data_IF_292911251151
#
_entry.id   IF_292911251151
#
_cell.length_a   1.000
_cell.length_b   1.000
_cell.length_c   1.000
_cell.angle_alpha   90.00
_cell.angle_beta   90.00
_cell.angle_gamma   90.00
#
_symmetry.space_group_name_H-M   'P 1'
#
loop_
_entity.id
_entity.type
_entity.pdbx_description
1 polymer ?
#
# COMPACT_ATOMS: atom_id res chain seq x y z
N UNK A 1 8.50 8.89 10.46
CA UNK A 1 8.57 9.25 11.64
C UNK A 1 8.98 10.15 12.24
N UNK A 2 9.44 11.51 11.53
CA UNK A 2 9.35 12.81 11.66
C UNK A 2 7.63 13.72 11.46
N UNK A 3 7.35 13.57 10.49
CA UNK A 3 5.61 13.95 9.99
C UNK A 3 5.25 13.05 11.03
N UNK A 4 5.46 11.88 11.45
CA UNK A 4 4.27 11.48 12.53
C UNK A 4 4.13 12.29 13.96
N UNK A 5 5.23 12.63 14.31
CA UNK A 5 5.78 13.62 15.29
C UNK A 5 4.57 14.99 14.80
N UNK A 6 5.25 15.50 13.62
CA UNK A 6 4.57 17.00 13.39
C UNK A 6 2.69 16.62 13.72
N UNK A 7 2.38 15.71 12.99
CA UNK A 7 0.99 15.79 13.02
C UNK A 7 0.31 14.94 14.41
N UNK A 8 1.09 15.12 15.35
CA UNK A 8 0.94 14.70 16.58
C UNK A 8 1.25 15.78 17.34
N UNK A 9 1.61 16.56 17.09
CA UNK A 9 2.16 18.44 17.51
C UNK A 9 0.61 18.92 16.93
N UNK A 10 0.73 18.91 15.92
CA UNK A 10 -0.72 19.91 15.27
C UNK A 10 -2.01 19.05 15.97
N UNK A 11 -2.07 18.20 16.17
CA UNK A 11 -3.34 17.52 16.53
C UNK A 11 -3.42 17.71 18.47
N UNK A 12 -2.55 18.09 19.01
CA UNK A 12 -2.68 18.56 20.49
C UNK A 12 -3.02 20.03 20.29
N UNK A 13 -1.97 20.86 19.41
CA UNK A 13 -2.18 21.82 19.37
C UNK A 13 -3.82 22.14 18.96
N UNK A 14 -4.28 21.82 18.92
CA UNK A 14 -5.65 21.74 18.78
C UNK A 14 -6.74 21.62 19.95
N UNK A 15 -6.04 21.17 20.96
CA UNK A 15 -6.82 20.17 22.14
C UNK A 15 -5.77 20.85 23.16
N UNK A 16 -7.01 21.89 23.84
CA UNK A 16 -6.65 23.20 24.62
C UNK A 16 -5.76 21.85 26.34
N UNK A 17 -6.50 20.76 26.68
CA UNK A 17 -5.94 19.72 27.49
C UNK A 17 -4.42 19.41 27.28
N UNK A 18 -4.14 19.38 26.17
CA UNK A 18 -3.26 18.48 25.66
C UNK A 18 -1.71 19.67 25.78
N UNK A 19 -2.67 20.81 25.15
CA UNK A 19 -1.21 21.82 24.96
C UNK A 19 -0.92 21.93 26.35
N UNK A 20 -2.16 22.29 27.42
CA UNK A 20 -1.64 23.03 29.00
C UNK A 20 -1.05 21.74 29.58
N UNK A 21 -0.48 20.44 29.06
CA UNK A 21 0.19 19.39 29.77
C UNK A 21 1.48 19.04 29.77
N UNK A 22 2.16 19.59 30.56
CA UNK A 22 3.44 19.78 30.46
C UNK A 22 3.94 18.44 30.46
N UNK A 23 3.93 17.51 30.68
CA UNK A 23 4.40 16.28 30.76
C UNK A 23 4.24 15.69 29.51
N UNK A 24 3.25 15.98 28.73
CA UNK A 24 3.01 15.35 27.16
C UNK A 24 4.10 15.71 26.25
N UNK A 25 3.92 17.15 26.21
CA UNK A 25 4.66 18.13 25.49
C UNK A 25 6.45 17.65 25.73
N UNK A 26 7.11 17.09 27.29
CA UNK A 26 7.91 17.00 27.34
C UNK A 26 8.11 15.29 26.90
N UNK A 27 7.44 14.70 26.76
CA UNK A 27 7.12 12.95 25.95
C UNK A 27 7.48 13.25 24.90
N UNK A 28 7.18 14.70 24.12
CA UNK A 28 6.26 14.47 22.75
C UNK A 28 8.47 14.97 22.04
N UNK A 29 8.88 15.96 23.11
CA UNK A 29 10.30 16.71 22.52
C UNK A 29 11.00 15.24 22.95
N UNK A 30 11.17 14.50 23.97
CA UNK A 30 11.82 13.12 23.70
C UNK A 30 11.77 12.28 22.49
N UNK A 31 10.34 12.06 21.96
CA UNK A 31 10.22 11.02 21.01
C UNK A 31 10.83 11.73 19.66
N UNK A 32 10.86 13.00 19.39
CA UNK A 32 11.65 13.88 18.59
C UNK A 32 12.92 13.57 18.61
N UNK A 33 13.68 13.53 19.88
CA UNK A 33 15.23 13.38 20.25
C UNK A 33 15.31 11.91 20.15
N UNK A 34 14.29 11.28 20.24
CA UNK A 34 14.77 10.01 20.06
C UNK A 34 14.78 9.61 18.17
N UNK A 35 14.21 10.01 17.61
CA UNK A 35 13.72 9.67 16.09
C UNK A 35 14.95 10.47 15.59
N UNK A 36 15.62 11.37 16.04
CA UNK A 36 16.36 12.20 15.31
C UNK A 36 17.87 11.59 15.46
N UNK A 37 18.03 10.90 16.60
CA UNK A 37 19.81 10.41 17.19
C UNK A 37 20.54 10.58 15.32
N UNK A 38 21.39 10.66 15.36
CA UNK A 38 22.29 10.70 14.37
C UNK A 38 23.43 9.77 15.06
N UNK A 39 24.28 9.08 14.35
CA UNK A 39 25.25 7.59 14.94
C UNK A 39 26.59 8.11 13.95
N UNK A 40 27.25 8.43 14.74
CA UNK A 40 28.72 8.62 13.42
C UNK A 40 29.42 7.36 13.70
N UNK A 41 29.71 6.81 12.42
CA UNK A 41 30.55 5.75 11.91
C UNK A 41 31.90 5.96 11.70
N UNK A 42 32.49 5.82 12.72
CA UNK A 42 33.96 5.91 12.30
C UNK A 42 34.83 5.50 13.46
N UNK A 43 36.55 5.46 12.93
CA UNK A 43 36.93 5.35 13.95
C UNK A 43 37.48 6.01 15.33
N UNK A 44 36.90 6.02 16.94
CA UNK A 44 37.01 6.71 17.65
C UNK A 44 38.60 6.85 17.99
N UNK A 45 39.18 7.64 18.06
CA UNK A 45 40.49 7.94 18.26
C UNK A 45 40.01 8.83 19.66
N UNK A 46 40.76 7.88 20.99
CA UNK A 46 40.56 8.61 21.69
C UNK A 46 41.95 9.46 22.35
N UNK A 47 42.18 10.59 21.92
CA UNK A 47 43.72 10.95 22.70
C UNK A 47 42.88 11.92 23.77
N UNK A 48 43.66 11.56 24.78
CA UNK A 48 43.90 11.75 25.86
C UNK A 48 45.11 13.17 25.96
N UNK A 49 44.43 13.78 25.80
CA UNK A 49 45.29 15.42 26.14
C UNK A 49 45.80 15.61 27.61
N UNK A 50 46.87 15.00 28.52
CA UNK A 50 47.03 15.59 29.52
C UNK A 50 48.28 16.80 29.85
N UNK A 51 47.57 18.28 29.57
CA UNK A 51 48.39 19.33 29.11
C UNK A 51 48.60 19.59 30.65
N UNK A 52 49.81 19.12 30.46
CA UNK A 52 51.21 19.48 31.46
C UNK A 52 51.78 21.40 31.54
N UNK A 53 50.89 22.16 31.85
CA UNK A 53 52.02 23.75 31.91
C UNK A 53 53.04 23.34 33.00
N UNK A 54 54.17 23.09 32.28
CA UNK A 54 55.49 23.76 32.66
C UNK A 54 56.47 24.06 31.81
N UNK A 55 56.64 25.46 32.01
CA UNK A 55 57.42 26.19 31.30
C UNK A 55 59.09 26.03 31.83
N UNK A 56 59.35 25.60 31.36
CA UNK A 56 60.83 26.01 31.12
C UNK A 56 61.84 25.62 29.62
N UNK A 57 62.70 26.65 29.23
CA UNK A 57 63.59 26.21 27.75
C UNK A 57 64.45 25.10 28.11
N UNK A 58 64.93 24.52 26.98
CA UNK A 58 65.90 24.27 26.22
C UNK A 58 65.53 22.78 25.42
N UNK A 59 66.88 23.16 24.22
CA UNK A 59 66.81 21.59 23.12
C UNK A 59 67.04 20.35 23.81
N UNK A 60 66.58 19.47 22.86
CA UNK A 60 66.63 18.08 23.13
C UNK A 60 65.77 17.09 21.88
N UNK A 61 65.87 16.39 21.37
CA UNK A 61 65.46 15.52 19.79
C UNK A 61 64.60 14.63 20.82
N UNK A 62 63.09 14.30 20.02
CA UNK A 62 61.65 13.97 20.35
C UNK A 62 62.34 12.54 19.48
N UNK A 63 62.70 11.16 20.38
CA UNK A 63 62.41 9.95 19.95
C UNK A 63 61.38 9.67 20.43
N UNK A 64 60.47 8.98 19.85
CA UNK A 64 58.84 8.69 19.76
C UNK A 64 59.02 7.09 19.84
N UNK A 65 59.30 6.79 21.37
CA UNK A 65 58.67 5.54 21.55
C UNK A 65 57.27 5.14 21.76
N UNK A 66 56.54 3.86 20.92
CA UNK A 66 55.59 3.60 21.28
C UNK A 66 55.45 2.64 22.61
N UNK A 67 55.12 2.81 23.70
CA UNK A 67 54.99 2.35 24.62
C UNK A 67 53.36 1.45 24.51
N UNK A 68 52.96 0.63 24.45
CA UNK A 68 51.99 -0.58 24.94
C UNK A 68 51.53 -0.34 26.08
N UNK A 69 50.13 0.16 26.28
CA UNK A 69 49.62 -0.10 27.61
C UNK A 69 49.25 -1.29 28.33
N UNK A 70 50.18 -1.35 30.03
CA UNK A 70 50.06 -2.81 30.62
C UNK A 70 48.95 -2.31 31.62
N UNK A 71 47.71 -2.91 31.60
CA UNK A 71 46.57 -2.75 32.63
C UNK A 71 47.36 -3.00 33.83
N UNK A 72 47.53 -2.26 34.91
CA UNK A 72 47.71 -2.04 36.53
C UNK A 72 46.74 -2.04 37.31
N UNK A 73 45.74 -2.49 37.71
CA UNK A 73 44.77 -2.41 39.13
C UNK A 73 45.50 -2.32 40.38
N UNK A 74 45.51 -1.37 41.19
CA UNK A 74 46.15 -0.89 41.94
C UNK A 74 44.84 -0.54 43.34
N UNK A 75 44.17 -0.63 43.71
CA UNK A 75 43.48 -0.50 44.79
C UNK A 75 44.07 0.65 45.69
N UNK A 76 43.99 1.40 45.98
CA UNK A 76 44.26 2.64 47.53
C UNK A 76 43.26 3.37 47.78
N UNK A 77 42.91 3.81 48.67
CA UNK A 77 41.63 4.60 49.44
C UNK A 77 42.32 6.00 49.47
N UNK A 78 41.01 6.51 49.17
CA UNK A 78 40.93 8.56 49.27
C UNK A 78 41.74 9.20 50.06
N UNK A 79 42.38 10.24 48.95
CA UNK A 79 42.62 11.81 48.95
C UNK A 79 42.28 12.41 48.06
N UNK A 80 41.18 13.44 48.15
CA UNK A 80 40.50 13.96 47.41
C UNK A 80 41.60 15.14 46.74
N UNK A 81 41.97 15.32 45.91
CA UNK A 81 42.65 16.18 44.75
C UNK A 81 41.86 16.61 44.11
N UNK A 82 41.19 17.49 43.54
CA UNK A 82 40.27 17.44 42.14
C UNK A 82 41.56 17.66 40.87
N UNK A 83 41.29 16.78 40.56
CA UNK A 83 42.23 16.56 39.02
C UNK A 83 40.70 16.72 38.02
N UNK A 84 40.55 18.22 37.50
CA UNK A 84 39.44 17.86 36.16
C UNK A 84 40.26 17.48 34.87
N UNK A 85 40.33 15.77 35.06
CA UNK A 85 40.43 15.43 33.75
C UNK A 85 39.67 15.85 32.16
N UNK A 86 40.07 16.55 31.47
CA UNK A 86 39.28 17.00 30.23
C UNK A 86 39.39 15.49 29.51
N UNK A 87 39.03 14.88 29.22
CA UNK A 87 38.81 13.83 27.97
C UNK A 87 38.33 14.51 27.02
N UNK A 88 39.30 15.00 26.14
CA UNK A 88 38.72 15.38 24.69
C UNK A 88 38.57 14.44 23.72
N UNK A 89 36.84 13.60 23.89
CA UNK A 89 36.65 12.40 22.74
C UNK A 89 36.73 13.16 21.58
N UNK A 90 37.97 12.72 20.61
CA UNK A 90 37.24 13.55 19.24
C UNK A 90 36.85 12.22 18.54
N UNK A 91 35.29 12.58 17.26
CA UNK A 91 35.17 11.02 16.98
C UNK A 91 35.26 12.02 15.37
N UNK A 92 35.88 10.77 14.51
CA UNK A 92 35.98 11.33 13.21
C UNK A 92 35.18 10.16 12.72
N UNK A 93 34.16 10.57 11.47
CA UNK A 93 33.78 9.19 10.59
C UNK A 93 32.18 9.94 9.89
N UNK A 94 31.76 9.11 9.23
CA UNK A 94 30.30 9.31 8.00
C UNK A 94 29.57 9.60 9.16
N UNK A 95 28.60 10.47 9.55
CA UNK A 95 27.89 10.70 10.10
C UNK A 95 26.55 9.39 9.45
N UNK A 96 26.05 8.96 10.04
CA UNK A 96 24.95 7.82 9.71
C UNK A 96 23.90 7.81 10.62
N UNK A 97 22.05 8.73 10.04
CA UNK A 97 21.03 8.33 11.04
C UNK A 97 20.94 7.20 10.95
N UNK A 98 20.64 6.54 12.19
CA UNK A 98 20.34 5.19 12.88
C UNK A 98 19.31 5.43 13.12
N UNK A 99 18.53 4.54 13.50
CA UNK A 99 17.72 4.46 14.58
C UNK A 99 17.61 3.43 15.80
N UNK A 100 17.55 3.85 16.85
CA UNK A 100 17.78 2.77 18.13
C UNK A 100 16.21 2.64 18.14
N UNK A 101 16.15 1.03 18.52
CA UNK A 101 14.29 1.28 18.19
C UNK A 101 14.45 1.29 19.74
N UNK A 102 15.16 0.34 21.09
CA UNK A 102 14.93 0.60 22.24
C UNK A 102 14.57 2.13 22.77
N UNK A 103 15.53 3.19 22.28
CA UNK A 103 15.16 4.44 22.84
C UNK A 103 13.49 4.86 21.85
N UNK A 104 13.22 4.58 20.50
CA UNK A 104 12.19 5.32 19.99
C UNK A 104 11.32 4.27 20.95
N UNK A 105 11.22 3.12 21.08
CA UNK A 105 9.62 1.93 22.32
C UNK A 105 9.93 2.77 23.38
N UNK A 106 11.25 3.85 23.74
CA UNK A 106 11.10 3.82 25.30
C UNK A 106 10.07 5.20 25.24
N UNK A 107 10.80 6.21 24.17
CA UNK A 107 9.86 7.69 24.12
C UNK A 107 8.76 7.13 23.29
N UNK A 108 8.09 6.37 22.78
CA UNK A 108 6.42 5.82 22.38
C UNK A 108 5.89 5.59 23.64
N UNK A 109 6.01 4.76 24.63
CA UNK A 109 5.60 4.34 25.76
C UNK A 109 5.56 5.50 26.21
N UNK A 110 6.29 6.31 26.88
CA UNK A 110 6.33 7.38 28.37
C UNK A 110 5.36 8.29 27.48
N UNK A 111 5.14 8.50 25.58
CA UNK A 111 4.25 9.38 25.23
C UNK A 111 3.15 9.06 24.79
N UNK A 112 3.00 7.77 25.09
CA UNK A 112 1.50 6.65 25.19
C UNK A 112 0.53 6.48 26.89
N UNK A 113 1.63 6.28 27.92
CA UNK A 113 1.25 6.57 29.18
C UNK A 113 0.89 8.11 29.25
N UNK A 114 1.29 9.09 28.71
CA UNK A 114 0.61 10.45 29.35
C UNK A 114 -0.75 11.54 28.11
N UNK A 115 -1.07 9.92 27.29
CA UNK A 115 -2.27 10.20 26.70
C UNK A 115 -3.67 10.06 27.65
N UNK A 116 -3.90 9.07 28.42
CA UNK A 116 -4.64 9.06 29.21
C UNK A 116 -5.86 7.81 28.48
N UNK A 117 -7.06 8.48 28.59
CA UNK A 117 -7.97 7.45 27.86
C UNK A 117 -7.72 7.69 26.18
N UNK A 118 -7.01 8.80 25.72
CA UNK A 118 -7.06 9.04 24.28
C UNK A 118 -6.32 8.20 23.56
N UNK A 119 -6.66 7.60 21.93
CA UNK A 119 -6.04 6.89 21.11
C UNK A 119 -5.38 7.25 19.91
N UNK A 120 -4.45 6.84 19.83
CA UNK A 120 -3.84 7.79 18.28
C UNK A 120 -3.52 6.35 17.32
N UNK A 121 -4.42 6.63 16.30
CA UNK A 121 -4.72 6.14 15.13
C UNK A 121 -3.71 6.40 13.56
N UNK A 122 -2.58 5.47 13.91
CA UNK A 122 -1.29 5.76 12.65
C UNK A 122 -1.71 4.85 11.39
N UNK A 123 -2.45 5.66 10.34
CA UNK A 123 -2.83 5.31 9.11
C UNK A 123 -2.19 5.12 8.48
N UNK A 124 -1.23 4.51 7.73
CA UNK A 124 -0.11 4.60 6.65
C UNK A 124 -0.57 3.96 5.15
N UNK A 125 -1.01 5.01 4.68
CA UNK A 125 -1.03 5.23 3.38
C UNK A 125 -0.06 4.69 2.60
N UNK A 126 -0.28 4.25 1.55
CA UNK A 126 0.99 3.51 0.22
C UNK A 126 2.01 3.00 1.33
N UNK A 127 1.87 1.93 1.54
CA UNK A 127 2.94 1.17 1.81
C UNK A 127 3.95 0.33 0.95
N UNK A 128 3.39 0.56 -0.04
CA UNK A 128 4.11 0.34 -1.57
C UNK A 128 5.73 1.20 -1.69
N UNK A 129 5.02 2.79 -1.28
CA UNK A 129 5.84 3.49 -1.16
C UNK A 129 7.27 2.75 -0.77
N UNK A 130 7.31 2.67 -0.03
CA UNK A 130 8.50 2.04 0.87
C UNK A 130 9.42 0.86 0.25
N UNK A 131 10.39 0.99 -0.01
CA UNK A 131 11.24 0.52 -1.08
C UNK A 131 11.20 -1.30 0.00
N UNK A 132 11.18 -2.07 -1.36
CA UNK A 132 10.70 -3.52 -1.05
C UNK A 132 11.43 -4.48 0.37
N UNK A 133 12.88 -4.07 -0.21
CA UNK A 133 14.04 -4.69 0.94
C UNK A 133 13.71 -3.88 2.49
N UNK A 134 13.12 -2.91 2.67
CA UNK A 134 13.31 -2.01 3.89
C UNK A 134 11.96 -2.20 4.22
N UNK A 135 10.44 -2.48 3.80
CA UNK A 135 9.00 -2.82 4.27
C UNK A 135 9.37 -4.15 5.80
N UNK A 136 10.42 -5.06 5.53
CA UNK A 136 10.29 -6.01 6.95
C UNK A 136 10.72 -5.48 8.06
N UNK A 137 11.73 -4.04 7.76
CA UNK A 137 12.79 -3.61 8.85
C UNK A 137 11.09 -3.04 9.29
N UNK A 138 11.15 -1.99 8.31
CA UNK A 138 9.81 -1.13 9.15
C UNK A 138 8.47 -1.91 9.93
N UNK A 139 8.04 -2.61 9.42
CA UNK A 139 7.15 -4.05 9.98
C UNK A 139 7.63 -4.32 10.96
N UNK A 140 9.05 -4.70 11.12
CA UNK A 140 9.79 -5.17 12.93
C UNK A 140 9.90 -3.84 13.33
N UNK A 141 9.35 -2.88 13.34
CA UNK A 141 9.81 -1.73 14.05
C UNK A 141 8.29 -1.42 14.71
N UNK A 142 7.25 -1.47 13.62
CA UNK A 142 6.23 -1.59 14.39
C UNK A 142 5.72 -2.68 14.89
N UNK A 143 5.85 -3.71 14.76
CA UNK A 143 5.37 -4.79 15.87
C UNK A 143 6.40 -5.11 17.24
N UNK A 144 7.83 -3.88 17.32
CA UNK A 144 8.25 -3.97 18.06
C UNK A 144 7.79 -3.08 19.29
N UNK A 145 8.02 -1.79 18.78
CA UNK A 145 7.61 -0.29 18.92
C UNK A 145 6.38 0.63 19.03
N UNK A 146 5.91 -0.01 18.52
CA UNK A 146 4.05 0.44 18.43
C UNK A 146 3.49 -0.23 18.69
N UNK A 147 3.04 -1.51 18.15
CA UNK A 147 1.79 -2.40 18.41
C UNK A 147 1.48 -3.10 19.87
N UNK A 148 2.69 -2.80 20.75
CA UNK A 148 2.57 -3.10 21.68
C UNK A 148 1.91 -2.46 22.83
N UNK A 149 1.57 -0.67 22.32
CA UNK A 149 1.27 0.16 22.74
C UNK A 149 -0.49 0.38 22.87
N UNK A 150 -1.24 0.42 24.07
CA UNK A 150 -2.90 -0.35 23.49
C UNK A 150 -3.43 1.17 23.46
N UNK A 151 -2.83 2.31 23.12
CA UNK A 151 -3.38 3.48 22.89
C UNK A 151 -2.81 3.86 21.46
N UNK A 152 -2.39 2.75 20.86
CA UNK A 152 -2.29 2.87 19.28
C UNK A 152 -2.42 1.92 18.37
N UNK A 153 -3.55 2.59 17.27
CA UNK A 153 -3.73 1.24 16.48
C UNK A 153 -3.36 1.99 15.04
N UNK A 154 -2.87 0.72 14.60
CA UNK A 154 -1.90 0.99 13.40
C UNK A 154 -3.29 0.60 12.27
N UNK A 155 -3.54 0.70 11.27
CA UNK A 155 -3.72 0.37 9.66
C UNK A 155 -2.93 0.73 8.89
N UNK A 156 -2.70 -0.06 7.72
CA UNK A 156 -1.63 0.12 6.62
C UNK A 156 -2.99 -0.47 6.11
N UNK A 157 -2.77 0.70 4.74
CA UNK A 157 -3.61 0.40 3.31
C UNK A 157 -2.43 0.12 2.51
N UNK A 158 -2.39 -0.86 2.11
CA UNK A 158 -1.24 -1.73 0.19
C UNK A 158 -1.77 -2.56 -0.33
N UNK A 159 -1.26 -2.43 -1.63
CA UNK A 159 -1.26 -3.26 -2.43
C UNK A 159 -0.67 -4.94 -2.73
N UNK A 160 -1.57 -5.88 -2.45
CA UNK A 160 -1.05 -7.03 -1.92
C UNK A 160 -0.03 -7.55 -2.40
N UNK A 161 0.13 -7.66 -3.88
CA UNK A 161 1.19 -8.32 -4.53
C UNK A 161 2.62 -7.64 -4.26
N UNK A 162 2.44 -6.12 -3.51
CA UNK A 162 3.62 -5.18 -3.87
C UNK A 162 3.99 -4.92 -2.03
N UNK A 163 3.28 -6.16 -1.44
CA UNK A 163 4.16 -6.02 0.12
C UNK A 163 5.00 -7.75 0.33
N UNK A 164 6.09 -6.96 0.83
CA UNK A 164 6.67 -7.62 1.69
C UNK A 164 6.51 -7.25 3.23
N UNK A 165 6.26 -7.89 3.93
CA UNK A 165 5.87 -7.95 5.20
C UNK A 165 6.57 -8.57 6.17
N UNK A 166 7.74 -9.68 5.86
CA UNK A 166 8.66 -10.48 6.39
C UNK A 166 9.35 -10.64 5.81
N UNK A 167 10.73 -10.96 6.32
CA UNK A 167 11.96 -11.55 5.82
C UNK A 167 12.76 -12.44 6.77
N UNK A 168 13.20 -13.06 6.20
CA UNK A 168 14.67 -13.83 6.93
C UNK A 168 16.06 -13.68 6.91
N UNK A 169 16.65 -12.98 8.08
CA UNK A 169 17.76 -12.34 7.83
C UNK A 169 18.99 -13.31 7.43
N UNK A 170 20.37 -13.41 7.26
CA UNK A 170 21.31 -14.08 6.98
C UNK A 170 21.50 -15.30 8.22
N UNK A 171 21.25 -14.66 9.33
CA UNK A 171 21.40 -15.17 10.58
C UNK A 171 20.08 -16.54 10.89
N UNK A 172 19.34 -16.05 9.98
CA UNK A 172 18.28 -17.51 10.40
C UNK A 172 16.92 -16.57 10.89
N UNK A 173 16.92 -15.42 11.41
CA UNK A 173 16.03 -14.68 12.45
C UNK A 173 15.04 -13.88 11.33
N UNK A 174 13.98 -14.21 11.85
CA UNK A 174 12.34 -13.50 10.97
C UNK A 174 12.87 -12.24 10.99
N UNK A 175 11.99 -11.11 10.84
CA UNK A 175 11.80 -10.19 10.72
C UNK A 175 10.36 -9.81 10.18
N UNK A 176 9.81 -8.75 10.80
CA UNK A 176 8.58 -8.36 10.01
C UNK A 176 7.57 -8.32 10.93
N UNK A 177 6.30 -8.42 9.82
CA UNK A 177 4.71 -8.02 10.67
C UNK A 177 4.54 -9.78 10.30
N UNK A 178 3.71 -10.55 10.77
CA UNK A 178 3.47 -11.99 10.60
C UNK A 178 2.09 -11.73 10.73
N UNK A 179 0.88 -11.91 9.52
CA UNK A 179 -0.43 -11.76 9.36
C UNK A 179 -0.85 -13.06 10.37
N UNK A 180 -1.98 -12.53 10.63
CA UNK A 180 -2.89 -13.43 11.77
C UNK A 180 -2.47 -13.73 13.03
N UNK A 181 -1.07 -12.97 13.19
CA UNK A 181 -0.34 -13.06 14.79
C UNK A 181 -0.19 -11.81 15.24
N UNK A 182 0.32 -10.74 14.81
CA UNK A 182 0.64 -9.63 15.06
C UNK A 182 -0.69 -8.85 14.36
N UNK A 183 -1.08 -9.12 13.16
CA UNK A 183 -1.91 -7.60 12.86
C UNK A 183 -3.04 -8.92 11.94
N UNK A 184 -4.02 -8.65 12.40
CA UNK A 184 -5.64 -9.10 11.68
C UNK A 184 -5.71 -9.20 10.25
N UNK A 185 -6.24 -10.31 9.37
CA UNK A 185 -6.03 -10.76 8.08
C UNK A 185 -6.46 -9.59 7.40
N UNK A 186 -6.15 -9.27 6.10
CA UNK A 186 -6.64 -8.31 5.22
C UNK A 186 -7.86 -8.20 4.91
N UNK A 187 -8.51 -7.14 5.12
CA UNK A 187 -9.41 -6.39 4.50
C UNK A 187 -9.40 -5.63 3.08
N UNK A 188 -10.20 -6.86 2.11
CA UNK A 188 -9.87 -6.33 0.57
C UNK A 188 -10.58 -5.56 0.47
N UNK A 189 -10.61 -4.35 0.46
CA UNK A 189 -11.84 -2.93 -0.45
C UNK A 189 -12.30 -3.44 -1.70
N UNK A 190 -11.69 -4.19 -2.43
CA UNK A 190 -12.31 -4.89 -3.47
C UNK A 190 -13.41 -5.59 -3.36
N UNK A 191 -13.39 -6.58 -2.80
CA UNK A 191 -14.68 -7.50 -2.37
C UNK A 191 -15.45 -6.64 -1.58
N UNK A 192 -15.87 -5.51 -1.46
CA UNK A 192 -16.82 -4.74 -0.83
C UNK A 192 -17.03 -3.84 -1.90
N UNK A 193 -16.78 -3.22 -2.96
CA UNK A 193 -17.02 -2.38 -4.16
C UNK A 193 -17.29 -2.75 -5.75
N UNK A 194 -16.84 -4.33 -5.98
CA UNK A 194 -17.57 -4.82 -7.12
C UNK A 194 -18.80 -4.49 -7.33
N UNK A 195 -19.85 -4.42 -8.58
CA UNK A 195 -20.83 -3.85 -9.06
C UNK A 195 -21.86 -5.35 -9.06
N UNK A 196 -20.72 -6.44 -9.58
CA UNK A 196 -21.54 -7.90 -9.49
C UNK A 196 -22.05 -7.97 -8.10
N UNK A 197 -21.32 -8.00 -7.32
CA UNK A 197 -21.27 -8.78 -6.08
C UNK A 197 -22.63 -8.14 -5.06
N UNK A 198 -22.73 -6.54 -5.48
CA UNK A 198 -24.00 -6.11 -4.30
C UNK A 198 -24.13 -4.66 -5.43
N UNK A 199 -24.75 -4.55 -6.70
CA UNK A 199 -25.11 -3.79 -7.33
C UNK A 199 -25.91 -2.39 -6.33
N UNK A 200 -26.32 -2.27 -5.31
CA UNK A 200 -27.58 -1.63 -4.38
C UNK A 200 -26.26 -0.61 -3.82
N UNK A 201 -25.13 -1.57 -3.45
CA UNK A 201 -24.46 -0.86 -2.46
C UNK A 201 -23.33 0.05 -3.55
N UNK A 202 -23.00 -0.24 -4.29
CA UNK A 202 -21.86 -0.24 -5.14
C UNK A 202 -22.15 1.06 -5.75
N UNK A 203 -24.14 1.17 -6.24
CA UNK A 203 -24.24 2.32 -6.82
C UNK A 203 -24.67 3.49 -5.54
N UNK A 204 -25.01 2.77 -4.21
CA UNK A 204 -24.79 4.33 -3.64
C UNK A 204 -23.57 4.85 -2.97
N UNK A 205 -22.77 3.88 -2.81
CA UNK A 205 -20.61 4.37 -2.87
C UNK A 205 -20.85 5.21 -3.59
N UNK A 206 -20.86 4.72 -5.43
CA UNK A 206 -20.27 5.95 -6.56
C UNK A 206 -21.28 7.10 -6.53
N UNK A 207 -22.70 7.04 -6.21
CA UNK A 207 -23.60 8.46 -5.85
C UNK A 207 -22.82 9.11 -5.18
N UNK A 208 -22.93 8.71 -3.74
CA UNK A 208 -22.55 9.60 -2.31
C UNK A 208 -20.83 9.69 -3.19
N UNK A 209 -20.26 9.19 -3.75
CA UNK A 209 -18.85 9.59 -3.91
C UNK A 209 -18.53 11.03 -5.26
N UNK A 210 -19.53 10.58 -5.34
CA UNK A 210 -19.52 11.91 -7.22
C UNK A 210 -20.56 13.40 -6.13
N UNK A 211 -21.37 12.91 -5.74
CA UNK A 211 -21.93 13.61 -5.05
C UNK A 211 -21.19 14.63 -4.08
N UNK A 212 -20.30 14.00 -3.31
CA UNK A 212 -19.28 14.66 -2.47
C UNK A 212 -18.53 15.27 -3.51
N UNK A 213 -17.67 14.59 -4.31
CA UNK A 213 -16.73 15.11 -5.23
C UNK A 213 -17.29 16.89 -5.88
N UNK A 214 -18.41 16.97 -5.74
CA UNK A 214 -19.10 18.00 -7.03
C UNK A 214 -19.50 19.17 -5.82
N UNK A 215 -19.30 19.08 -4.34
CA UNK A 215 -20.08 19.51 -3.49
C UNK A 215 -19.31 19.76 -2.26
N UNK A 216 -17.90 18.75 -2.19
CA UNK A 216 -17.19 19.77 -1.54
C UNK A 216 -15.87 20.87 -1.54
N UNK A 217 -16.38 21.89 -0.63
CA UNK A 217 -15.54 22.80 -1.18
C UNK A 217 -16.06 23.70 -1.89
N UNK A 218 -17.00 23.64 -2.45
CA UNK A 218 -17.61 24.58 -3.53
C UNK A 218 -18.68 25.79 -2.51
N UNK A 219 -18.38 27.15 -3.24
CA UNK A 219 -18.60 28.07 -2.62
C UNK A 219 -20.16 28.07 -3.37
N UNK A 220 -20.91 29.00 -2.72
CA UNK A 220 -22.54 28.55 -3.11
C UNK A 220 -22.68 29.12 -4.70
N UNK A 221 -21.85 29.96 -5.19
CA UNK A 221 -21.72 30.69 -6.39
C UNK A 221 -20.80 29.89 -7.52
N UNK A 222 -20.52 28.38 -7.25
CA UNK A 222 -19.93 27.26 -7.69
C UNK A 222 -20.90 25.85 -7.45
N UNK A 223 -21.58 26.27 -6.92
CA UNK A 223 -22.55 24.60 -6.28
C UNK A 223 -23.39 24.41 -7.98
N UNK A 224 -23.27 23.09 -8.36
CA UNK A 224 -24.22 22.81 -9.59
C UNK A 224 -25.75 23.20 -8.92
N UNK A 225 -26.54 23.96 -9.93
CA UNK A 225 -27.62 24.52 -9.62
C UNK A 225 -28.47 22.79 -9.41
N UNK A 226 -29.38 22.81 -8.43
CA UNK A 226 -30.66 21.56 -8.42
C UNK A 226 -30.04 20.34 -7.46
N UNK A 227 -27.67 20.86 -7.71
CA UNK A 227 -27.65 19.15 -6.90
C UNK A 227 -27.74 19.39 -5.65
N UNK A 228 -28.54 18.79 -4.60
CA UNK A 228 -28.75 18.80 -3.32
C UNK A 228 -28.65 17.36 -2.20
N UNK A 229 -28.88 16.83 -3.19
CA UNK A 229 -29.14 15.63 -2.33
C UNK A 229 -28.36 14.51 -3.36
N UNK A 230 -27.69 13.35 -3.11
CA UNK A 230 -27.23 12.29 -3.80
C UNK A 230 -28.11 12.17 -5.04
N UNK A 231 -29.26 11.93 -4.54
CA UNK A 231 -30.25 11.25 -5.37
C UNK A 231 -30.28 11.82 -6.68
N UNK A 232 -30.28 13.53 -6.51
CA UNK A 232 -30.34 14.19 -7.30
C UNK A 232 -29.20 14.04 -8.83
N UNK A 233 -27.91 13.43 -8.21
CA UNK A 233 -26.56 13.63 -9.52
C UNK A 233 -27.35 12.28 -10.55
N UNK A 234 -28.34 11.64 -10.40
CA UNK A 234 -28.58 10.55 -11.68
C UNK A 234 -29.58 11.35 -12.63
N UNK A 235 -30.55 12.09 -11.75
CA UNK A 235 -31.62 12.92 -13.04
C UNK A 235 -30.87 14.46 -13.25
N UNK A 236 -30.45 14.77 -12.90
CA UNK A 236 -29.07 15.69 -13.67
C UNK A 236 -28.41 16.07 -14.28
N UNK A 237 -27.12 14.68 -13.93
CA UNK A 237 -26.04 14.17 -14.88
C UNK A 237 -26.14 13.21 -15.56
N UNK A 238 -27.24 12.55 -15.87
CA UNK A 238 -27.00 11.13 -16.53
C UNK A 238 -28.77 10.83 -17.14
N UNK A 239 -28.74 10.05 -18.34
CA UNK A 239 -30.34 10.18 -19.11
C UNK A 239 -31.60 9.27 -18.07
N UNK A 240 -30.64 8.19 -17.85
CA UNK A 240 -31.62 7.44 -17.32
C UNK A 240 -30.36 6.77 -15.83
N UNK A 241 -31.16 5.68 -15.25
CA UNK A 241 -30.21 4.56 -14.39
C UNK A 241 -29.22 3.65 -14.70
N UNK A 242 -29.48 3.40 -15.86
CA UNK A 242 -28.79 2.38 -16.88
C UNK A 242 -27.65 2.96 -17.28
N UNK A 243 -27.40 4.43 -17.42
CA UNK A 243 -26.17 5.12 -17.72
C UNK A 243 -25.39 5.46 -16.94
N UNK A 244 -25.63 5.43 -15.47
CA UNK A 244 -25.11 5.58 -13.89
C UNK A 244 -24.45 3.77 -13.73
N UNK A 245 -25.40 3.22 -14.18
CA UNK A 245 -25.13 1.61 -13.83
C UNK A 245 -24.34 1.12 -14.82
N UNK A 246 -23.88 1.70 -15.76
CA UNK A 246 -22.64 1.23 -16.69
C UNK A 246 -22.00 2.03 -16.26
N UNK A 247 -21.56 3.10 -15.80
CA UNK A 247 -20.70 4.43 -14.84
C UNK A 247 -19.98 3.24 -13.85
N UNK A 248 -20.81 2.53 -12.66
CA UNK A 248 -20.07 2.00 -11.84
C UNK A 248 -19.77 0.51 -11.98
N UNK A 249 -20.42 -0.06 -13.06
CA UNK A 249 -19.91 -1.54 -13.59
C UNK A 249 -18.11 -1.32 -14.51
N UNK A 250 -18.08 0.26 -14.93
CA UNK A 250 -17.08 0.36 -16.06
C UNK A 250 -15.82 0.16 -14.79
N UNK A 251 -16.26 1.16 -13.62
CA UNK A 251 -15.61 1.72 -12.68
C UNK A 251 -14.38 0.71 -11.64
N UNK A 252 -15.60 -0.76 -11.68
CA UNK A 252 -15.39 -1.83 -11.08
C UNK A 252 -14.52 -1.69 -9.53
N UNK A 253 -15.24 -0.91 -8.91
CA UNK A 253 -15.06 -1.00 -7.69
C UNK A 253 -13.80 0.27 -7.17
N UNK A 254 -13.24 0.66 -8.55
CA UNK A 254 -12.66 1.65 -8.00
C UNK A 254 -12.77 3.19 -8.41
N UNK A 255 -13.08 4.11 -7.00
CA UNK A 255 -12.97 5.52 -7.33
C UNK A 255 -12.90 6.26 -8.03
N UNK A 256 -11.31 6.00 -8.30
CA UNK A 256 -10.36 6.88 -8.98
C UNK A 256 -10.84 6.82 -10.90
N UNK A 257 -11.28 5.84 -11.21
CA UNK A 257 -11.46 5.52 -12.47
C UNK A 257 -13.00 6.30 -12.60
N UNK A 258 -13.75 5.68 -11.82
CA UNK A 258 -14.74 6.38 -11.64
C UNK A 258 -15.37 8.18 -12.08
N UNK A 259 -14.71 8.32 -11.45
CA UNK A 259 -13.82 10.05 -11.61
C UNK A 259 -13.31 10.44 -12.86
N UNK A 260 -12.42 9.37 -13.69
CA UNK A 260 -11.91 9.49 -14.75
C UNK A 260 -12.67 9.59 -15.62
N UNK A 261 -13.79 8.43 -15.62
CA UNK A 261 -14.73 7.52 -16.93
C UNK A 261 -15.50 9.21 -16.96
N UNK A 262 -15.97 9.55 -15.63
CA UNK A 262 -17.73 10.14 -15.78
C UNK A 262 -17.01 11.22 -16.49
N UNK A 263 -15.99 12.06 -15.98
CA UNK A 263 -15.18 13.41 -16.31
C UNK A 263 -15.26 13.15 -18.27
N UNK A 264 -14.90 12.22 -19.05
CA UNK A 264 -14.39 12.24 -20.23
C UNK A 264 -15.87 11.64 -20.58
N UNK A 265 -16.78 11.24 -19.96
CA UNK A 265 -17.79 11.18 -20.61
C UNK A 265 -18.88 12.11 -20.16
N UNK A 266 -18.74 12.79 -19.13
CA UNK A 266 -19.07 14.84 -19.24
C UNK A 266 -18.62 15.24 -20.59
N UNK A 267 -17.01 15.82 -20.55
CA UNK A 267 -16.77 16.20 -21.50
C UNK A 267 -17.85 15.92 -22.90
N UNK A 268 -17.54 14.91 -23.12
CA UNK A 268 -18.44 14.11 -24.65
C UNK A 268 -19.61 14.27 -24.80
N UNK A 269 -20.37 14.42 -23.05
CA UNK A 269 -21.98 14.68 -22.93
C UNK A 269 -22.03 16.69 -23.46
N UNK A 270 -21.02 17.32 -23.25
CA UNK A 270 -21.16 18.61 -23.18
C UNK A 270 -22.56 19.40 -22.43
N UNK A 271 -23.39 20.11 -23.17
CA UNK A 271 -24.43 20.26 -22.39
C UNK A 271 -25.78 19.03 -22.44
N UNK A 272 -25.30 18.14 -22.62
CA UNK A 272 -26.46 16.92 -22.73
C UNK A 272 -25.86 16.20 -21.79
N UNK A 273 -27.20 15.22 -20.98
CA UNK A 273 -27.02 14.75 -19.99
C UNK A 273 -25.93 13.35 -20.45
N UNK A 274 -25.33 12.75 -19.68
CA UNK A 274 -24.59 11.17 -19.95
C UNK A 274 -25.12 10.36 -20.25
N UNK A 275 -25.16 9.69 -21.42
CA UNK A 275 -25.53 8.74 -21.82
C UNK A 275 -24.84 7.36 -21.87
N UNK A 276 -25.46 5.51 -21.95
CA UNK A 276 -24.75 4.48 -21.59
C UNK A 276 -23.50 4.51 -22.78
N UNK A 277 -23.54 5.15 -24.52
CA UNK A 277 -22.88 5.38 -25.46
C UNK A 277 -21.92 6.57 -24.99
N UNK A 278 -22.20 7.26 -24.07
CA UNK A 278 -20.57 8.41 -23.59
C UNK A 278 -20.12 7.56 -22.56
N UNK A 279 -20.70 6.81 -21.56
CA UNK A 279 -20.12 5.96 -20.58
C UNK A 279 -19.31 5.31 -21.44
N UNK A 280 -19.52 4.27 -22.22
CA UNK A 280 -18.15 2.95 -22.85
C UNK A 280 -17.59 3.40 -23.56
N UNK A 281 -17.59 4.69 -24.52
CA UNK A 281 -16.16 4.93 -25.10
C UNK A 281 -15.63 5.36 -24.09
N UNK A 282 -15.63 6.03 -23.08
CA UNK A 282 -15.08 6.83 -22.29
C UNK A 282 -14.09 5.45 -21.11
N UNK A 283 -14.86 4.85 -21.09
CA UNK A 283 -14.19 3.89 -20.56
C UNK A 283 -13.06 2.95 -20.94
N UNK A 284 -13.76 3.00 -22.74
CA UNK A 284 -12.69 2.65 -23.56
C UNK A 284 -11.52 3.53 -23.75
N UNK A 285 -11.67 4.85 -23.57
CA UNK A 285 -10.41 5.78 -23.86
C UNK A 285 -9.71 5.54 -22.52
N UNK A 286 -10.39 5.73 -21.21
CA UNK A 286 -9.69 5.56 -20.66
C UNK A 286 -8.64 4.46 -19.90
N UNK A 287 -9.45 3.32 -20.31
CA UNK A 287 -8.05 1.69 -20.46
C UNK A 287 -7.23 2.37 -21.54
N UNK A 288 -7.53 2.59 -22.53
CA UNK A 288 -6.40 2.68 -23.43
C UNK A 288 -5.18 3.85 -23.28
N UNK A 289 -5.62 5.03 -22.74
CA UNK A 289 -4.71 6.16 -22.17
C UNK A 289 -4.33 5.55 -20.81
N UNK A 290 -4.56 5.00 -19.92
CA UNK A 290 -4.42 5.18 -18.66
C UNK A 290 -3.49 3.44 -18.21
N UNK A 291 -4.67 2.55 -18.47
CA UNK A 291 -4.25 1.45 -17.93
C UNK A 291 -3.29 0.44 -18.72
N UNK A 292 -3.66 0.39 -20.22
CA UNK A 292 -2.83 -0.22 -21.19
C UNK A 292 -1.73 0.59 -21.33
N UNK A 293 -1.76 1.81 -21.55
CA UNK A 293 -0.41 2.79 -21.59
C UNK A 293 0.44 2.59 -20.33
N UNK A 294 0.09 2.13 -18.92
CA UNK A 294 0.92 2.10 -18.00
C UNK A 294 1.71 0.57 -18.37
N UNK A 295 1.49 -0.32 -19.80
CA UNK A 295 2.13 -1.39 -19.73
C UNK A 295 2.84 -1.42 -21.42
N UNK A 296 3.45 0.00 -21.71
CA UNK A 296 3.93 0.68 -23.00
C UNK A 296 5.66 0.10 -22.59
N UNK A 297 6.12 -0.24 -21.25
CA UNK A 297 7.47 -0.92 -20.88
C UNK A 297 7.55 -2.26 -20.93
N UNK A 298 6.15 -2.91 -21.06
CA UNK A 298 5.93 -4.49 -20.57
C UNK A 298 5.47 -5.25 -21.85
N UNK A 299 6.20 -5.23 -23.00
CA UNK A 299 6.01 -6.32 -23.95
C UNK A 299 5.44 -7.25 -24.43
N UNK A 300 5.71 -8.39 -23.19
CA UNK A 300 5.22 -9.76 -22.49
C UNK A 300 4.05 -9.93 -21.98
N UNK A 301 3.88 -8.36 -20.98
CA UNK A 301 2.30 -8.39 -20.15
C UNK A 301 1.67 -8.15 -21.85
N UNK A 302 2.02 -6.86 -22.49
CA UNK A 302 0.74 -6.78 -23.41
C UNK A 302 0.95 -7.49 -24.97
N UNK A 303 1.52 -8.64 -24.77
CA UNK A 303 1.13 -9.53 -25.72
C UNK A 303 0.01 -10.94 -25.01
N UNK A 304 0.58 -10.70 -23.04
CA UNK A 304 -0.05 -11.81 -22.76
C UNK A 304 -1.80 -11.02 -22.74
N UNK A 305 -1.94 -9.73 -22.34
CA UNK A 305 -3.31 -9.21 -22.63
C UNK A 305 -4.30 -9.42 -24.06
N UNK A 306 -3.49 -8.90 -25.08
CA UNK A 306 -4.00 -9.47 -26.50
C UNK A 306 -4.24 -11.05 -26.69
N UNK A 307 -3.48 -11.88 -25.89
CA UNK A 307 -3.76 -13.44 -25.79
C UNK A 307 -5.06 -13.52 -25.42
N UNK A 308 -5.17 -13.32 -23.98
CA UNK A 308 -6.17 -13.18 -23.45
C UNK A 308 -7.63 -13.20 -23.66
N UNK A 309 -7.51 -11.36 -24.33
CA UNK A 309 -8.34 -11.24 -25.08
C UNK A 309 -8.95 -11.94 -25.95
N UNK A 310 -8.23 -12.90 -26.76
CA UNK A 310 -8.50 -13.61 -28.16
C UNK A 310 -8.60 -14.76 -27.30
N UNK A 311 -8.42 -15.50 -26.72
CA UNK A 311 -8.81 -17.11 -26.06
C UNK A 311 -10.16 -17.21 -25.07
N UNK A 312 -9.96 -15.66 -24.27
CA UNK A 312 -10.87 -15.47 -23.08
C UNK A 312 -11.88 -15.00 -23.95
N UNK A 313 -12.30 -13.96 -24.08
CA UNK A 313 -13.28 -12.72 -24.68
C UNK A 313 -13.72 -13.44 -25.79
N UNK A 314 -12.91 -13.63 -26.85
CA UNK A 314 -13.45 -13.87 -28.22
C UNK A 314 -13.92 -15.17 -28.75
N UNK A 315 -13.12 -16.06 -28.31
CA UNK A 315 -13.42 -17.40 -28.16
C UNK A 315 -14.26 -18.06 -27.44
N UNK A 316 -13.65 -18.16 -26.05
CA UNK A 316 -14.80 -18.69 -25.08
C UNK A 316 -15.94 -17.40 -24.72
N UNK A 317 -16.20 -16.65 -24.77
CA UNK A 317 -17.16 -15.81 -24.83
C UNK A 317 -17.12 -15.43 -22.73
N UNK A 318 -16.16 -15.59 -22.28
CA UNK A 318 -16.19 -14.88 -21.19
C UNK A 318 -15.62 -13.79 -20.62
N UNK A 319 -15.80 -13.39 -19.23
CA UNK A 319 -15.11 -11.53 -18.96
C UNK A 319 -13.84 -12.70 -17.96
N UNK A 320 -14.16 -13.37 -17.42
CA UNK A 320 -13.10 -14.01 -16.93
C UNK A 320 -12.55 -15.17 -16.60
N UNK A 321 -11.76 -15.78 -16.14
CA UNK A 321 -10.73 -16.69 -16.44
C UNK A 321 -10.19 -17.32 -15.24
N UNK A 322 -9.54 -18.79 -15.16
CA UNK A 322 -8.80 -18.99 -14.23
C UNK A 322 -7.36 -19.22 -14.67
N UNK A 323 -6.90 -19.04 -13.43
CA UNK A 323 -5.35 -19.01 -13.41
C UNK A 323 -4.36 -20.16 -12.08
N UNK A 324 -3.64 -21.31 -12.44
CA UNK A 324 -3.64 -21.75 -11.40
C UNK A 324 -2.91 -21.41 -10.55
N UNK A 325 -2.85 -21.34 -9.02
CA UNK A 325 -2.31 -20.61 -8.07
C UNK A 325 -0.96 -20.44 -8.27
N UNK A 326 -0.26 -21.93 -8.50
CA UNK A 326 1.01 -21.69 -8.92
C UNK A 326 1.73 -20.80 -9.73
N UNK A 327 0.85 -20.48 -10.82
CA UNK A 327 1.61 -19.37 -11.72
C UNK A 327 0.98 -18.23 -11.64
N UNK A 328 0.53 -17.69 -10.44
CA UNK A 328 0.01 -16.11 -10.17
C UNK A 328 1.26 -15.49 -9.93
N UNK A 329 2.44 -16.06 -9.70
CA UNK A 329 3.91 -15.02 -9.04
C UNK A 329 4.15 -14.60 -10.56
N UNK A 330 3.98 -15.22 -11.72
CA UNK A 330 4.75 -15.06 -12.84
C UNK A 330 4.63 -13.36 -13.14
N UNK A 331 5.86 -13.12 -13.87
CA UNK A 331 5.65 -11.48 -14.33
C UNK A 331 4.89 -10.95 -14.70
N UNK A 332 4.33 -11.58 -15.95
CA UNK A 332 3.39 -10.51 -16.95
C UNK A 332 2.08 -10.76 -15.77
N UNK A 333 1.85 -11.63 -15.34
CA UNK A 333 0.24 -11.20 -14.78
C UNK A 333 0.56 -10.73 -14.08
N UNK A 334 1.42 -10.54 -12.95
CA UNK A 334 1.42 -9.45 -12.04
C UNK A 334 1.52 -7.71 -12.39
N UNK A 335 2.46 -7.63 -13.89
CA UNK A 335 2.05 -6.63 -14.34
C UNK A 335 0.89 -5.92 -14.89
N UNK A 336 0.14 -7.17 -15.79
CA UNK A 336 -1.58 -6.85 -15.76
C UNK A 336 -2.37 -6.62 -14.57
N UNK A 337 -1.86 -7.20 -13.45
CA UNK A 337 -2.63 -6.84 -12.09
C UNK A 337 -2.14 -5.31 -11.76
N UNK A 338 -1.11 -5.28 -11.47
CA UNK A 338 -0.36 -3.61 -11.37
C UNK A 338 -1.04 -2.71 -11.66
N UNK A 339 -1.66 -3.00 -13.13
CA UNK A 339 -1.55 -1.70 -14.09
C UNK A 339 -3.30 -1.77 -14.32
N UNK A 340 -3.99 -2.65 -13.64
CA UNK A 340 -5.16 -2.45 -13.00
C UNK A 340 -6.07 -3.22 -14.07
N UNK A 341 -5.68 -3.73 -15.02
CA UNK A 341 -6.54 -4.19 -16.50
C UNK A 341 -6.89 -5.89 -16.30
N UNK A 342 -6.25 -6.87 -15.08
CA UNK A 342 -6.78 -7.58 -14.58
C UNK A 342 -7.25 -7.40 -12.89
N UNK A 343 -8.10 -7.72 -12.70
CA UNK A 343 -8.67 -7.23 -11.13
C UNK A 343 -9.16 -9.61 -10.65
N UNK A 344 -8.72 -9.18 -9.64
CA UNK A 344 -8.85 -10.61 -8.73
C UNK A 344 -10.13 -10.88 -8.12
N UNK A 345 -11.30 -11.65 -8.68
CA UNK A 345 -12.28 -11.71 -8.16
C UNK A 345 -12.62 -12.75 -7.19
N UNK A 346 -11.59 -13.94 -6.86
CA UNK A 346 -11.71 -15.11 -6.34
C UNK A 346 -10.73 -16.17 -5.99
N UNK A 347 -10.08 -16.52 -4.61
CA UNK A 347 -9.12 -17.25 -4.49
C UNK A 347 -9.30 -18.65 -4.39
N UNK A 348 -8.87 -19.60 -4.59
CA UNK A 348 -9.40 -20.96 -3.94
C UNK A 348 -9.82 -21.61 -4.85
N UNK A 349 -10.48 -21.32 -5.86
CA UNK A 349 -11.50 -21.96 -6.45
C UNK A 349 -11.34 -23.37 -7.02
N UNK A 350 -11.69 -24.21 -6.33
CA UNK A 350 -11.35 -25.77 -6.72
C UNK A 350 -11.96 -25.95 -8.50
N UNK A 351 -11.26 -26.29 -9.04
CA UNK A 351 -11.93 -27.29 -10.86
C UNK A 351 -12.35 -28.34 -10.19
N UNK A 352 -13.11 -28.78 -10.00
CA UNK A 352 -13.92 -30.40 -9.95
C UNK A 352 -13.39 -31.50 -11.15
N UNK A 353 -12.49 -31.00 -11.85
CA UNK A 353 -12.13 -32.12 -12.99
C UNK A 353 -10.31 -32.22 -12.57
N UNK A 354 -9.91 -31.27 -11.81
CA UNK A 354 -8.46 -31.59 -11.31
C UNK A 354 -8.28 -31.68 -9.69
N UNK A 355 -8.05 -32.62 -9.36
CA UNK A 355 -8.61 -32.96 -7.53
C UNK A 355 -7.31 -32.34 -7.22
N UNK A 356 -7.07 -31.52 -6.20
CA UNK A 356 -5.98 -30.92 -5.39
C UNK A 356 -5.04 -29.86 -6.11
N UNK A 357 -5.72 -29.37 -7.67
CA UNK A 357 -5.38 -27.78 -7.95
C UNK A 357 -6.31 -26.95 -7.68
N UNK A 358 -5.62 -25.35 -7.48
CA UNK A 358 -6.73 -24.71 -6.82
C UNK A 358 -6.10 -22.89 -7.81
N UNK A 359 -7.45 -22.76 -8.56
CA UNK A 359 -7.14 -21.69 -9.32
C UNK A 359 -7.72 -20.37 -8.62
N UNK A 360 -7.15 -19.55 -8.90
CA UNK A 360 -7.54 -17.83 -8.85
C UNK A 360 -8.48 -17.44 -9.54
N UNK A 361 -9.55 -17.01 -9.74
CA UNK A 361 -10.73 -16.36 -10.73
C UNK A 361 -10.26 -15.22 -11.28
N UNK A 362 -9.68 -14.44 -12.05
CA UNK A 362 -9.20 -13.03 -12.80
C UNK A 362 -10.43 -12.42 -13.89
N UNK A 363 -10.68 -11.49 -13.41
CA UNK A 363 -11.35 -10.46 -14.59
C UNK A 363 -11.01 -9.70 -15.22
N UNK A 364 -11.05 -8.86 -16.94
CA UNK A 364 -10.26 -8.71 -17.79
C UNK A 364 -10.91 -7.49 -17.52
N UNK A 365 -10.35 -6.14 -17.25
CA UNK A 365 -10.87 -4.97 -17.00
C UNK A 365 -12.48 -4.42 -17.69
N UNK A 366 -13.15 -3.85 -17.72
CA UNK A 366 -14.37 -3.27 -18.29
C UNK A 366 -14.37 -2.59 -19.94
N UNK A 367 -13.25 -1.80 -19.78
CA UNK A 367 -12.60 -0.88 -21.15
C UNK A 367 -12.07 -1.98 -22.14
N UNK A 368 -11.54 -3.20 -21.67
CA UNK A 368 -10.60 -3.44 -22.67
C UNK A 368 -11.55 -4.27 -23.85
N UNK A 369 -13.03 -4.46 -23.42
CA UNK A 369 -14.12 -5.83 -24.17
C UNK A 369 -15.42 -4.78 -24.14
N UNK A 370 -15.25 -3.60 -23.67
CA UNK A 370 -16.73 -2.42 -23.86
C UNK A 370 -17.05 -1.98 -25.59
N UNK A 371 -16.07 -2.48 -26.56
CA UNK A 371 -16.89 -2.48 -27.59
C UNK A 371 -17.34 -3.98 -28.57
N UNK A 372 -17.02 -4.89 -27.70
CA UNK A 372 -17.29 -5.90 -28.17
C UNK A 372 -18.17 -6.54 -27.77
N UNK A 373 -19.35 -5.64 -26.87
CA UNK A 373 -20.42 -6.02 -26.52
C UNK A 373 -21.69 -6.28 -27.19
N UNK A 374 -21.46 -4.92 -28.35
CA UNK A 374 -22.20 -4.70 -29.16
C UNK A 374 -22.42 -5.52 -30.22
N UNK A 375 -21.19 -6.98 -30.50
CA UNK A 375 -21.14 -7.23 -31.42
C UNK A 375 -21.15 -8.68 -31.12
N UNK A 376 -21.24 -9.98 -31.98
CA UNK A 376 -21.21 -11.28 -32.10
C UNK A 376 -20.27 -11.81 -30.56
N UNK A 377 -19.20 -11.06 -30.62
CA UNK A 377 -18.41 -11.74 -29.56
C UNK A 377 -18.39 -11.02 -28.10
N UNK A 378 -19.64 -10.27 -27.82
CA UNK A 378 -19.91 -9.63 -26.66
C UNK A 378 -19.80 -11.65 -25.46
N UNK A 379 -19.43 -10.70 -23.97
CA UNK A 379 -19.16 -11.92 -23.20
C UNK A 379 -20.16 -12.49 -22.38
N UNK A 380 -20.77 -13.46 -22.77
CA UNK A 380 -21.95 -13.79 -22.06
C UNK A 380 -21.83 -14.31 -20.42
N UNK A 381 -22.64 -13.95 -19.78
CA UNK A 381 -22.76 -14.51 -18.18
C UNK A 381 -22.42 -13.62 -17.47
N UNK A 382 -22.88 -13.46 -16.50
CA UNK A 382 -22.22 -12.65 -15.14
C UNK A 382 -21.20 -13.81 -14.38
N UNK A 383 -20.50 -13.65 -13.64
CA UNK A 383 -19.87 -14.29 -12.58
C UNK A 383 -20.76 -14.71 -11.54
N UNK A 384 -21.22 -15.22 -11.10
CA UNK A 384 -22.06 -15.53 -9.73
C UNK A 384 -20.85 -16.34 -8.88
N UNK A 385 -21.18 -15.43 -7.93
CA UNK A 385 -20.87 -15.47 -6.76
C UNK A 385 -21.76 -15.77 -5.74
N UNK A 386 -21.38 -17.21 -4.87
CA UNK A 386 -22.51 -17.93 -4.41
C UNK A 386 -22.61 -17.09 -2.95
N UNK A 387 -23.96 -16.91 -2.62
CA UNK A 387 -24.71 -16.16 -1.35
C UNK A 387 -23.92 -17.10 -0.11
N UNK A 388 -23.36 -16.69 1.07
CA UNK A 388 -23.06 -17.30 2.08
C UNK A 388 -24.08 -17.29 2.76
N UNK A 389 -24.70 -18.20 2.70
CA UNK A 389 -25.86 -18.62 3.77
C UNK A 389 -25.74 -19.84 4.80
N UNK A 390 -25.20 -19.56 5.77
CA UNK A 390 -24.87 -20.85 6.85
C UNK A 390 -26.18 -21.26 7.37
N UNK A 391 -26.68 -22.46 5.81
CA UNK A 391 -28.49 -23.31 6.00
C UNK A 391 -27.39 -24.36 5.21
N UNK A 392 -28.30 -25.34 5.03
CA UNK A 392 -28.22 -26.75 4.82
C UNK A 392 -29.51 -26.45 3.77
N UNK A 393 -29.39 -26.26 2.78
CA UNK A 393 -30.35 -25.84 1.92
C UNK A 393 -30.07 -26.12 0.09
N UNK A 394 -30.95 -27.14 -0.49
CA UNK A 394 -30.18 -27.64 -1.57
C UNK A 394 -29.78 -26.83 -2.84
N UNK A 395 -28.82 -26.65 -3.03
CA UNK A 395 -27.79 -26.28 -4.07
C UNK A 395 -28.66 -25.50 -5.54
N UNK A 396 -28.80 -24.52 -5.85
CA UNK A 396 -29.27 -24.13 -7.12
C UNK A 396 -28.25 -24.60 -7.44
N UNK A 397 -28.58 -25.30 -8.91
CA UNK A 397 -27.58 -25.51 -9.83
C UNK A 397 -26.61 -24.50 -10.50
N UNK A 398 -25.80 -24.00 -10.49
CA UNK A 398 -25.25 -22.14 -10.78
C UNK A 398 -24.67 -22.64 -11.65
N UNK A 399 -24.83 -21.86 -13.16
CA UNK A 399 -24.11 -22.49 -14.42
C UNK A 399 -22.35 -21.22 -14.67
N UNK A 400 -21.58 -22.24 -13.77
CA UNK A 400 -19.75 -21.62 -14.07
C UNK A 400 -19.34 -22.26 -15.27
N UNK A 401 -20.32 -23.40 -16.28
CA UNK A 401 -19.68 -23.73 -17.43
C UNK A 401 -18.55 -23.01 -18.06
N UNK A 402 -19.24 -21.71 -18.53
CA UNK A 402 -18.06 -20.77 -19.49
C UNK A 402 -16.61 -20.57 -18.87
N UNK A 403 -16.48 -20.64 -17.54
CA UNK A 403 -15.29 -20.19 -16.67
C UNK A 403 -14.46 -21.38 -16.76
N UNK A 404 -15.17 -22.43 -16.19
CA UNK A 404 -14.35 -24.03 -16.53
C UNK A 404 -14.15 -24.05 -18.03
N UNK A 405 -14.08 -23.59 -18.79
CA UNK A 405 -13.65 -23.75 -20.31
C UNK A 405 -12.39 -22.73 -20.54
N UNK A 406 -12.40 -21.82 -19.38
CA UNK A 406 -11.92 -20.52 -20.18
C UNK A 406 -10.55 -20.72 -18.27
N UNK A 407 -9.66 -21.55 -18.55
CA UNK A 407 -8.55 -22.06 -17.77
C UNK A 407 -7.72 -21.08 -18.82
N UNK A 408 -6.54 -20.15 -18.23
CA UNK A 408 -5.77 -19.81 -19.00
C UNK A 408 -4.25 -20.40 -18.91
N UNK A 409 -4.00 -21.11 -19.48
CA UNK A 409 -2.24 -21.79 -19.49
C UNK A 409 -1.23 -20.93 -19.93
N UNK A 410 -0.39 -21.01 -18.93
CA UNK A 410 1.17 -19.63 -19.62
C UNK A 410 1.60 -20.65 -19.63
N UNK A 411 1.88 -21.66 -20.17
CA UNK A 411 3.16 -22.70 -20.90
C UNK A 411 2.57 -22.38 -22.62
N UNK A 412 1.29 -22.79 -22.73
CA UNK A 412 0.66 -22.23 -23.87
C UNK A 412 1.06 -20.89 -24.50
N UNK A 413 0.52 -19.64 -23.98
CA UNK A 413 1.34 -18.52 -23.91
C UNK A 413 2.73 -18.41 -24.41
N UNK A 414 3.83 -19.09 -23.59
CA UNK A 414 5.15 -18.88 -23.79
C UNK A 414 5.76 -19.63 -25.25
N UNK A 415 4.94 -21.13 -25.25
CA UNK A 415 5.22 -21.47 -26.33
C UNK A 415 4.88 -20.63 -27.69
N UNK A 416 3.44 -20.28 -27.55
CA UNK A 416 3.25 -19.74 -28.97
C UNK A 416 4.20 -18.34 -29.06
N UNK A 417 5.14 -17.52 -27.60
CA UNK A 417 5.58 -16.16 -27.99
C UNK A 417 6.64 -17.10 -28.77
N UNK A 418 7.48 -18.40 -28.28
CA UNK A 418 8.67 -18.85 -28.73
C UNK A 418 8.21 -19.13 -30.50
N UNK A 419 7.25 -19.56 -30.96
CA UNK A 419 6.19 -19.67 -32.35
C UNK A 419 6.70 -18.46 -33.09
N UNK A 420 6.47 -17.32 -33.00
CA UNK A 420 6.17 -16.09 -33.21
C UNK A 420 7.84 -15.49 -33.48
N UNK A 421 8.82 -15.55 -32.90
CA UNK A 421 9.98 -15.31 -32.67
C UNK A 421 11.10 -16.18 -33.67
N UNK A 422 10.30 -16.93 -33.64
CA UNK A 422 11.11 -17.63 -35.03
C UNK A 422 10.90 -17.79 -36.38
N UNK A 423 10.16 -17.29 -36.59
CA UNK A 423 9.71 -16.78 -37.93
C UNK A 423 9.72 -14.64 -38.16
#
# INVERSE_FOLDING_TARGET
MNQFHDEILQAALEDNQLVGDALFVTRLDGLLSAIGSIRVDGPVELTTDVEKERSTHDGGRVELDIVRPKVAVAASSDTSESQKDRAVVTRRGVERVSLNFSDVARALRELADSLSARRVWIILDEWTSVPWDVQPYLGAFLVRCVLPLQQFTVKIAAIEQQINFRTKLPNGQIIGIELGADMSANLSLDDFMVFEQEESRARNFFQGLLFKHLTAGAEEDRQVPGLSKETDLISLGFTDSRAFDELVRAAEGVPRDAINIVSKAAWRASDRRISTPDVRTAARQWFQTDKEGALRGEPVAQSLLNWIIDNVIREKKARGFLVNQKDQDEAPLKALFDARVLHLVRRGYSAQDTPGERYDVYVIDYGAYVDLINTKNAPKGSLPVDDGDDGYVEVPTQDLRPLRRAVLDLREFTASLESESAL
#
